data_IF_584600071515
#
_entry.id   IF_584600071515
#
_cell.length_a   1.000
_cell.length_b   1.000
_cell.length_c   1.000
_cell.angle_alpha   90.00
_cell.angle_beta   90.00
_cell.angle_gamma   90.00
#
_symmetry.space_group_name_H-M   'P 1'
#
loop_
_entity.id
_entity.type
_entity.pdbx_description
1 polymer ?
#
# COMPACT_ATOMS: atom_id res chain seq x y z
N UNK A 1 86.69 37.67 21.31
CA UNK A 1 84.85 37.01 22.04
C UNK A 1 83.94 38.24 20.79
N UNK A 2 84.33 39.10 19.94
CA UNK A 2 83.88 39.88 19.43
C UNK A 2 83.57 38.64 18.06
N UNK A 3 84.19 38.69 17.37
CA UNK A 3 84.84 38.02 15.96
C UNK A 3 84.07 36.29 16.17
N UNK A 4 83.68 35.82 17.71
CA UNK A 4 82.93 34.65 18.19
C UNK A 4 81.80 34.97 17.83
N UNK A 5 81.32 36.13 18.62
CA UNK A 5 79.91 36.46 18.27
C UNK A 5 78.96 36.46 17.13
N UNK A 6 79.67 37.38 16.57
CA UNK A 6 79.21 37.96 15.31
C UNK A 6 78.92 36.59 14.06
N UNK A 7 80.20 35.27 14.70
CA UNK A 7 79.92 33.78 13.78
C UNK A 7 78.90 33.50 14.02
N UNK A 8 78.19 33.62 15.55
CA UNK A 8 77.22 32.31 15.87
C UNK A 8 76.03 34.05 15.35
N UNK A 9 75.86 34.65 15.46
CA UNK A 9 74.95 35.64 14.84
C UNK A 9 74.48 35.55 13.58
N UNK A 10 75.59 35.24 12.86
CA UNK A 10 75.54 34.98 11.28
C UNK A 10 75.17 33.78 11.04
N UNK A 11 75.38 32.56 12.07
CA UNK A 11 74.82 31.44 12.09
C UNK A 11 73.61 31.35 12.58
N UNK A 12 73.01 32.32 13.33
CA UNK A 12 71.76 32.25 13.62
C UNK A 12 70.63 33.27 12.63
N UNK A 13 71.24 33.86 12.04
CA UNK A 13 70.62 34.81 10.55
C UNK A 13 70.16 33.71 9.30
N UNK A 14 71.51 32.88 9.28
CA UNK A 14 71.45 31.73 8.36
C UNK A 14 70.03 30.72 8.81
N UNK A 15 69.89 30.49 9.99
CA UNK A 15 69.29 29.68 10.64
C UNK A 15 67.38 30.26 10.14
N UNK A 16 67.67 31.94 10.31
CA UNK A 16 66.49 32.20 10.45
C UNK A 16 66.10 32.68 8.85
N UNK A 17 66.39 32.44 8.03
CA UNK A 17 66.43 32.49 6.72
C UNK A 17 65.71 31.09 6.27
N UNK A 18 66.69 30.63 6.37
CA UNK A 18 66.10 28.96 6.37
C UNK A 18 64.34 28.64 6.72
N UNK A 19 64.77 29.02 7.90
CA UNK A 19 63.27 28.97 8.40
C UNK A 19 61.66 29.90 8.32
N UNK A 20 62.20 30.92 7.33
CA UNK A 20 61.88 32.16 6.50
C UNK A 20 60.88 31.21 5.37
N UNK A 21 62.44 30.86 4.78
CA UNK A 21 61.79 30.00 3.60
C UNK A 21 61.33 28.77 3.77
N UNK A 22 61.28 27.96 4.37
CA UNK A 22 60.94 27.08 4.84
C UNK A 22 59.17 27.69 5.03
N UNK A 23 58.69 28.57 5.91
CA UNK A 23 57.29 29.02 6.64
C UNK A 23 56.65 30.03 5.14
N UNK A 24 57.41 30.42 3.83
CA UNK A 24 57.00 30.68 3.00
C UNK A 24 56.35 29.71 2.20
N UNK A 25 57.05 28.52 1.53
CA UNK A 25 56.71 27.43 1.26
C UNK A 25 55.71 26.83 1.98
N UNK A 26 55.22 26.30 2.98
CA UNK A 26 54.26 25.82 3.91
C UNK A 26 53.04 26.62 3.83
N UNK A 27 53.37 28.04 3.40
CA UNK A 27 52.09 29.16 3.35
C UNK A 27 51.66 29.12 2.04
N UNK A 28 52.46 28.69 1.11
CA UNK A 28 52.00 28.31 -0.43
C UNK A 28 51.13 26.93 -0.23
N UNK A 29 51.59 26.05 -0.03
CA UNK A 29 51.31 25.02 0.17
C UNK A 29 49.88 24.70 0.97
N UNK A 30 49.78 25.74 2.05
CA UNK A 30 48.37 25.73 2.79
C UNK A 30 47.11 26.63 1.90
N UNK A 31 48.09 27.74 1.05
CA UNK A 31 46.75 28.14 0.52
C UNK A 31 46.35 27.48 -0.65
N UNK A 32 47.16 26.07 -0.99
CA UNK A 32 46.69 25.61 -2.25
C UNK A 32 45.46 24.80 -1.91
N UNK A 33 45.91 24.35 -0.53
CA UNK A 33 44.83 23.19 -0.24
C UNK A 33 43.53 23.84 0.63
N UNK A 34 43.55 25.13 0.94
CA UNK A 34 42.35 26.31 1.26
C UNK A 34 41.52 25.82 0.18
N UNK A 35 42.35 26.46 -1.29
CA UNK A 35 41.83 26.71 -2.13
C UNK A 35 40.78 25.14 -2.81
N UNK A 36 41.35 24.15 -2.42
CA UNK A 36 40.83 23.18 -2.60
C UNK A 36 39.93 22.69 -1.77
N UNK A 37 39.57 23.18 -0.76
CA UNK A 37 38.89 23.21 -0.18
C UNK A 37 37.44 23.36 -0.01
N UNK A 38 37.54 24.91 -0.48
CA UNK A 38 36.73 25.77 -0.80
C UNK A 38 35.78 25.22 -1.77
N UNK A 39 36.91 24.93 -3.07
CA UNK A 39 35.99 24.03 -4.18
C UNK A 39 35.34 22.98 -3.93
N UNK A 40 35.38 22.17 -3.05
CA UNK A 40 34.99 20.99 -3.10
C UNK A 40 33.96 21.39 -1.65
N UNK A 41 33.76 22.08 -0.75
CA UNK A 41 32.94 22.57 0.08
C UNK A 41 31.39 22.89 -1.01
N UNK A 42 31.72 23.80 -2.11
CA UNK A 42 30.73 24.59 -3.10
C UNK A 42 30.31 23.32 -3.65
N UNK A 43 30.60 22.49 -3.80
CA UNK A 43 30.50 20.97 -4.74
C UNK A 43 29.30 20.39 -3.44
N UNK A 44 29.48 20.07 -2.33
CA UNK A 44 29.17 19.11 -1.58
C UNK A 44 27.66 20.33 -1.12
N UNK A 45 27.83 21.64 -1.08
CA UNK A 45 26.51 22.52 -1.05
C UNK A 45 25.99 22.62 -2.05
N UNK A 46 25.94 21.98 -3.18
CA UNK A 46 25.22 21.84 -4.81
C UNK A 46 24.54 20.40 -4.40
N UNK A 47 25.23 19.50 -4.20
CA UNK A 47 24.52 18.30 -3.82
C UNK A 47 23.72 18.02 -2.49
N UNK A 48 24.06 18.89 -1.48
CA UNK A 48 23.26 19.09 -0.45
C UNK A 48 21.83 19.92 -1.13
N UNK A 49 21.92 20.86 -1.58
CA UNK A 49 20.60 21.15 -2.15
C UNK A 49 19.89 20.35 -3.12
N UNK A 50 20.68 19.32 -4.34
CA UNK A 50 19.83 18.07 -4.73
C UNK A 50 19.01 17.83 -4.07
N UNK A 51 19.90 16.80 -3.06
CA UNK A 51 19.50 16.39 -2.17
C UNK A 51 18.38 16.43 -1.74
N UNK A 52 18.40 18.17 -0.84
CA UNK A 52 16.43 18.47 -0.37
C UNK A 52 16.07 18.27 -1.71
N UNK A 53 15.78 18.92 -2.43
CA UNK A 53 14.65 18.81 -3.56
C UNK A 53 14.00 17.64 -3.77
N UNK A 54 14.94 16.80 -4.18
CA UNK A 54 14.15 15.41 -3.89
C UNK A 54 14.03 14.71 -2.96
N UNK A 55 14.50 15.04 -1.93
CA UNK A 55 13.49 14.90 -0.37
C UNK A 55 12.47 15.04 -0.35
N UNK A 56 11.85 16.32 -0.65
CA UNK A 56 10.70 16.85 -0.39
C UNK A 56 10.06 16.66 -2.03
N UNK A 57 10.37 16.39 -3.21
CA UNK A 57 9.64 15.40 -3.90
C UNK A 57 9.33 14.25 -3.49
N UNK A 58 10.17 13.52 -3.17
CA UNK A 58 9.96 12.34 -2.21
C UNK A 58 8.95 12.17 -0.93
N UNK A 59 8.79 13.00 -0.34
CA UNK A 59 7.74 13.10 0.83
C UNK A 59 6.32 14.13 0.01
N UNK A 60 6.51 14.90 -0.72
CA UNK A 60 5.18 14.97 -1.06
C UNK A 60 4.65 13.62 -2.36
N UNK A 61 5.30 12.88 -2.67
CA UNK A 61 5.18 11.65 -3.75
C UNK A 61 4.57 10.60 -2.31
N UNK A 62 4.91 10.39 -1.23
CA UNK A 62 4.38 9.84 -0.48
C UNK A 62 2.99 10.26 0.39
N UNK A 63 3.08 11.46 0.44
CA UNK A 63 1.66 12.13 0.63
C UNK A 63 0.58 12.05 0.00
N UNK A 64 0.82 11.33 -1.47
CA UNK A 64 0.19 11.26 -2.94
C UNK A 64 -0.36 9.93 -2.29
N UNK A 65 0.45 8.87 -2.00
CA UNK A 65 0.45 7.44 -1.81
C UNK A 65 -0.26 7.17 -0.51
N UNK A 66 -0.24 8.13 0.40
CA UNK A 66 -0.85 8.00 1.07
C UNK A 66 -2.60 8.23 1.27
N UNK A 67 -2.75 8.90 -0.04
CA UNK A 67 -4.02 9.41 -0.26
C UNK A 67 -4.54 8.63 -0.48
N UNK A 68 -3.94 7.82 -1.76
CA UNK A 68 -4.50 7.32 -2.74
C UNK A 68 -4.80 5.50 -1.77
N UNK A 69 -4.16 5.21 -0.64
CA UNK A 69 -4.36 3.98 0.13
C UNK A 69 -5.62 4.25 0.78
N UNK A 70 -5.76 5.35 0.86
CA UNK A 70 -7.36 5.70 1.71
C UNK A 70 -8.38 5.46 0.56
N UNK A 71 -8.12 6.05 -0.54
CA UNK A 71 -9.21 5.86 -1.40
C UNK A 71 -9.58 4.14 -1.76
N UNK A 72 -8.26 3.72 -1.73
CA UNK A 72 -8.53 1.74 -2.21
C UNK A 72 -8.67 1.59 -0.74
N UNK A 73 -8.64 1.58 0.47
CA UNK A 73 -9.23 1.11 1.96
C UNK A 73 -10.95 1.53 1.85
N UNK A 74 -11.59 2.83 1.47
CA UNK A 74 -12.75 3.09 1.19
C UNK A 74 -13.27 2.28 -0.08
N UNK A 75 -12.73 2.06 -1.14
CA UNK A 75 -13.07 1.15 -2.09
C UNK A 75 -13.01 -0.77 -1.28
N UNK A 76 -12.19 -0.93 -1.09
CA UNK A 76 -12.55 -2.22 -0.31
C UNK A 76 -13.45 -2.34 0.57
N UNK A 77 -13.92 -1.47 1.36
CA UNK A 77 -14.95 -1.55 2.38
C UNK A 77 -15.99 -1.23 2.04
N UNK A 78 -16.46 -0.30 0.68
CA UNK A 78 -17.68 -0.67 0.07
C UNK A 78 -17.89 -1.77 -0.55
N UNK A 79 -16.89 -2.34 -1.57
CA UNK A 79 -17.36 -3.70 -1.80
C UNK A 79 -17.41 -4.58 -0.74
N UNK A 80 -16.80 -4.70 0.62
CA UNK A 80 -17.29 -5.63 1.44
C UNK A 80 -18.95 -5.62 2.10
N UNK A 81 -19.33 -4.50 1.80
CA UNK A 81 -20.48 -3.51 2.17
C UNK A 81 -21.55 -4.64 1.30
N UNK A 82 -20.84 -4.25 0.37
CA UNK A 82 -21.70 -4.89 -1.46
C UNK A 82 -21.96 -6.00 -1.13
N UNK A 83 -21.31 -7.15 -0.85
CA UNK A 83 -20.74 -9.10 -0.62
C UNK A 83 -21.31 -9.12 0.36
N UNK A 84 -21.45 -8.33 1.29
CA UNK A 84 -22.63 -8.49 2.53
C UNK A 84 -24.24 -8.57 2.56
N UNK A 85 -24.38 -7.66 1.51
CA UNK A 85 -25.37 -7.45 0.88
C UNK A 85 -26.35 -8.64 0.44
N UNK A 86 -24.91 -9.04 -0.68
CA UNK A 86 -25.39 -10.27 -1.88
C UNK A 86 -25.49 -11.38 -0.88
N UNK A 87 -25.00 -11.51 0.37
CA UNK A 87 -24.78 -12.54 1.21
C UNK A 87 -26.25 -12.99 1.87
N UNK A 88 -27.38 -11.51 2.46
CA UNK A 88 -27.96 -11.55 3.06
C UNK A 88 -29.49 -12.01 1.74
N UNK A 89 -29.60 -11.46 0.76
CA UNK A 89 -29.72 -11.35 -0.66
C UNK A 89 -30.01 -13.13 -0.77
N UNK A 90 -29.04 -13.76 -0.69
CA UNK A 90 -28.98 -14.94 -1.02
C UNK A 90 -29.68 -16.21 -0.16
N UNK A 91 -29.44 -15.34 0.97
CA UNK A 91 -30.20 -16.60 2.36
C UNK A 91 -32.00 -16.34 2.27
N UNK A 92 -31.93 -14.62 1.68
CA UNK A 92 -33.05 -14.95 1.08
C UNK A 92 -33.79 -15.66 -0.35
N UNK A 93 -33.36 -15.90 -1.10
CA UNK A 93 -33.48 -16.77 -2.22
C UNK A 93 -33.53 -17.59 -2.13
N UNK A 94 -32.40 -18.15 -0.65
CA UNK A 94 -32.52 -19.63 -0.38
C UNK A 94 -33.77 -19.83 0.30
N UNK A 95 -34.40 -19.52 1.18
CA UNK A 95 -35.69 -18.98 2.02
C UNK A 95 -36.83 -19.59 1.12
N UNK A 96 -37.00 -18.84 0.09
CA UNK A 96 -38.43 -18.88 -0.51
C UNK A 96 -37.83 -20.34 -1.67
N UNK A 97 -36.99 -20.57 -2.15
CA UNK A 97 -37.09 -21.70 -3.08
C UNK A 97 -36.86 -22.91 -1.94
N UNK A 98 -36.32 -23.07 -1.05
CA UNK A 98 -37.29 -23.83 0.31
C UNK A 98 -38.53 -23.72 0.36
N UNK A 99 -39.45 -22.47 0.65
CA UNK A 99 -40.88 -22.79 0.60
C UNK A 99 -41.03 -23.51 -1.12
N UNK A 100 -40.84 -22.87 -1.85
CA UNK A 100 -41.23 -23.36 -2.90
C UNK A 100 -41.17 -25.37 -3.48
N UNK A 101 -40.06 -25.64 -2.44
CA UNK A 101 -39.97 -26.91 -2.74
C UNK A 101 -40.71 -27.90 -1.47
N UNK A 102 -41.16 -27.26 -0.75
CA UNK A 102 -42.57 -27.57 0.41
C UNK A 102 -43.99 -27.55 -0.78
N UNK A 103 -44.20 -26.44 -1.14
CA UNK A 103 -45.03 -26.16 -2.10
C UNK A 103 -45.38 -27.22 -3.30
N UNK A 104 -44.41 -27.46 -3.88
CA UNK A 104 -44.10 -28.67 -5.09
C UNK A 104 -44.62 -30.22 -4.20
N UNK A 105 -44.04 -30.58 -2.81
CA UNK A 105 -44.26 -31.29 -2.66
C UNK A 105 -45.87 -31.57 -1.86
N UNK A 106 -46.17 -30.57 -1.19
CA UNK A 106 -47.47 -30.73 -0.92
C UNK A 106 -48.75 -30.72 -2.33
N UNK A 107 -48.21 -30.01 -2.99
CA UNK A 107 -49.05 -29.86 -4.49
C UNK A 107 -48.97 -31.64 -4.98
N UNK A 108 -47.45 -32.13 -4.87
CA UNK A 108 -47.43 -33.75 -5.35
C UNK A 108 -48.21 -34.21 -4.91
N UNK A 109 -48.35 -34.39 -3.09
CA UNK A 109 -49.31 -35.02 -2.16
C UNK A 109 -51.02 -35.16 -2.98
N UNK A 110 -51.11 -33.86 -2.93
CA UNK A 110 -52.52 -33.38 -3.27
C UNK A 110 -53.00 -33.98 -4.43
N UNK A 111 -52.15 -34.37 -4.96
CA UNK A 111 -52.44 -34.54 -6.74
C UNK A 111 -52.49 -35.98 -6.74
N UNK A 112 -51.80 -36.76 -5.65
CA UNK A 112 -51.86 -38.05 -5.79
C UNK A 112 -52.85 -38.59 -4.98
N UNK A 113 -53.47 -37.79 -3.96
CA UNK A 113 -54.98 -38.21 -3.29
C UNK A 113 -55.74 -37.85 -4.28
N UNK A 114 -56.19 -36.80 -4.83
CA UNK A 114 -56.89 -36.74 -5.75
C UNK A 114 -56.81 -38.07 -7.13
N UNK A 115 -55.70 -38.45 -7.39
CA UNK A 115 -55.67 -39.22 -8.14
C UNK A 115 -56.54 -40.65 -7.82
N UNK A 116 -56.07 -40.82 -6.58
CA UNK A 116 -56.32 -42.37 -6.06
C UNK A 116 -57.80 -42.05 -6.06
N UNK A 117 -58.16 -40.77 -5.40
CA UNK A 117 -60.09 -40.59 -5.44
C UNK A 117 -60.68 -40.67 -6.43
N UNK A 118 -60.06 -40.39 -7.18
CA UNK A 118 -60.80 -40.31 -8.92
C UNK A 118 -60.57 -41.81 -9.55
N UNK A 119 -59.83 -42.59 -8.97
CA UNK A 119 -59.64 -44.14 -9.52
C UNK A 119 -60.81 -45.06 -9.30
N UNK A 120 -61.24 -44.11 -7.56
CA UNK A 120 -62.15 -44.51 -6.55
C UNK A 120 -63.66 -44.70 -7.09
N UNK A 121 -63.99 -43.29 -7.78
CA UNK A 121 -65.68 -42.79 -8.42
C UNK A 121 -65.45 -44.11 -9.73
N UNK A 122 -64.57 -44.29 -10.12
CA UNK A 122 -64.87 -45.16 -11.43
C UNK A 122 -64.84 -44.14 -13.10
N UNK A 123 -66.08 -44.86 -13.72
CA UNK A 123 -65.92 -44.01 -14.98
C UNK A 123 -66.25 -42.62 -15.05
N UNK A 124 -67.16 -41.75 -13.87
CA UNK A 124 -67.26 -40.21 -13.87
C UNK A 124 -65.98 -40.03 -13.07
N UNK A 125 -64.91 -40.45 -12.73
CA UNK A 125 -63.67 -40.07 -12.10
C UNK A 125 -62.67 -39.73 -13.06
N UNK A 126 -62.64 -40.44 -14.19
CA UNK A 126 -61.49 -40.38 -15.60
C UNK A 126 -61.01 -39.53 -16.01
N UNK A 127 -61.88 -37.67 -16.42
CA UNK A 127 -61.73 -36.93 -16.28
C UNK A 127 -60.71 -36.36 -14.79
N UNK A 128 -61.46 -36.49 -13.82
CA UNK A 128 -60.23 -35.93 -12.59
C UNK A 128 -58.94 -36.12 -12.28
N UNK A 129 -59.05 -37.81 -12.67
CA UNK A 129 -57.71 -39.08 -12.91
C UNK A 129 -56.60 -37.93 -13.96
N UNK A 130 -57.08 -37.33 -14.86
CA UNK A 130 -55.95 -37.05 -15.95
C UNK A 130 -55.58 -35.62 -15.23
N UNK A 131 -56.68 -34.62 -15.21
CA UNK A 131 -56.43 -33.49 -14.20
C UNK A 131 -54.98 -33.63 -13.26
N UNK A 132 -55.53 -34.50 -12.29
CA UNK A 132 -54.53 -34.84 -11.19
C UNK A 132 -53.12 -35.36 -11.54
N UNK A 133 -52.89 -36.10 -12.77
CA UNK A 133 -51.90 -36.62 -13.06
C UNK A 133 -51.12 -35.44 -13.62
N UNK A 134 -51.72 -34.40 -14.76
CA UNK A 134 -50.81 -33.60 -15.07
C UNK A 134 -50.60 -32.50 -13.90
N UNK A 135 -51.25 -32.35 -12.92
CA UNK A 135 -51.66 -31.32 -11.61
C UNK A 135 -50.14 -31.73 -11.09
N UNK A 136 -49.84 -33.24 -10.82
CA UNK A 136 -48.71 -34.00 -9.94
C UNK A 136 -47.20 -33.99 -11.02
N UNK A 137 -47.45 -33.97 -12.33
CA UNK A 137 -46.18 -33.54 -13.28
C UNK A 137 -45.63 -32.30 -13.45
N UNK A 138 -47.05 -31.31 -13.41
CA UNK A 138 -46.23 -30.07 -13.16
C UNK A 138 -45.28 -29.87 -11.17
N UNK A 139 -45.67 -30.69 -10.37
CA UNK A 139 -45.69 -30.38 -8.89
C UNK A 139 -44.14 -31.68 -8.55
N UNK A 140 -43.68 -32.23 -9.79
CA UNK A 140 -42.74 -32.96 -9.69
C UNK A 140 -41.69 -32.22 -11.06
N UNK A 141 -41.71 -31.59 -12.01
CA UNK A 141 -41.35 -30.42 -12.43
C UNK A 141 -40.70 -29.31 -11.52
N UNK A 142 -41.80 -28.67 -10.65
CA UNK A 142 -41.33 -27.92 -9.82
C UNK A 142 -40.45 -28.06 -8.81
N UNK A 143 -40.12 -29.20 -8.14
CA UNK A 143 -39.51 -29.41 -7.53
C UNK A 143 -38.53 -29.69 -7.90
N UNK A 144 -37.74 -30.16 -9.02
CA UNK A 144 -37.03 -30.86 -9.90
C UNK A 144 -36.39 -28.98 -9.90
N UNK A 145 -36.96 -28.11 -10.61
CA UNK A 145 -36.47 -26.90 -11.12
C UNK A 145 -36.21 -26.53 -9.61
N UNK A 146 -36.51 -26.42 -8.65
CA UNK A 146 -36.33 -25.82 -7.29
C UNK A 146 -35.13 -26.35 -7.03
N UNK A 147 -34.34 -27.36 -6.97
CA UNK A 147 -33.57 -28.45 -6.82
C UNK A 147 -32.27 -27.93 -7.29
N UNK A 148 -32.29 -27.30 -8.49
CA UNK A 148 -31.91 -26.51 -9.68
C UNK A 148 -30.87 -25.22 -9.33
N UNK A 149 -32.21 -24.75 -8.91
CA UNK A 149 -31.99 -23.26 -8.38
C UNK A 149 -30.81 -23.26 -6.94
N UNK A 150 -31.55 -24.18 -6.18
CA UNK A 150 -30.78 -24.33 -5.03
C UNK A 150 -29.57 -24.63 -5.41
N UNK A 151 -29.15 -25.52 -5.64
CA UNK A 151 -27.81 -25.68 -6.59
C UNK A 151 -27.04 -24.72 -6.96
N UNK A 152 -27.71 -24.01 -7.59
CA UNK A 152 -26.68 -22.67 -8.23
C UNK A 152 -26.98 -21.77 -6.92
N UNK A 153 -27.96 -21.28 -5.70
CA UNK A 153 -27.59 -20.49 -5.36
C UNK A 153 -26.44 -21.02 -3.81
N UNK A 154 -26.56 -22.15 -3.55
CA UNK A 154 -25.36 -22.94 -3.00
C UNK A 154 -23.73 -22.27 -3.26
N UNK A 155 -23.92 -22.20 -4.75
CA UNK A 155 -22.76 -21.84 -5.38
C UNK A 155 -22.50 -20.69 -5.29
N UNK A 156 -23.51 -19.87 -5.73
CA UNK A 156 -23.25 -18.20 -5.07
C UNK A 156 -23.16 -17.96 -3.73
N UNK A 157 -23.58 -18.73 -2.63
CA UNK A 157 -23.21 -18.26 -1.63
C UNK A 157 -21.54 -19.08 -1.66
N UNK A 158 -20.82 -19.83 -2.03
CA UNK A 158 -19.92 -20.09 -1.65
C UNK A 158 -18.95 -19.25 -2.20
N UNK A 159 -18.91 -18.42 -3.41
CA UNK A 159 -18.25 -17.43 -4.02
C UNK A 159 -18.30 -15.91 -3.07
N UNK A 160 -19.58 -15.44 -2.73
CA UNK A 160 -19.78 -14.76 -1.68
C UNK A 160 -18.73 -14.88 -0.52
N UNK A 161 -18.52 -16.14 0.02
CA UNK A 161 -18.12 -16.73 0.93
C UNK A 161 -16.20 -16.07 0.30
N UNK A 162 -16.07 -16.42 -0.31
CA UNK A 162 -14.42 -16.54 -1.10
C UNK A 162 -14.51 -15.12 -0.83
N UNK A 163 -15.00 -14.25 -1.95
CA UNK A 163 -14.81 -12.65 -2.21
C UNK A 163 -15.05 -12.13 -0.60
N UNK A 164 -15.43 -12.48 0.42
CA UNK A 164 -15.51 -11.29 1.71
C UNK A 164 -14.23 -12.00 2.46
N UNK A 165 -13.52 -12.91 2.25
CA UNK A 165 -12.01 -13.61 2.92
C UNK A 165 -11.15 -12.78 1.87
N UNK A 166 -11.55 -12.46 0.26
CA UNK A 166 -10.27 -12.04 0.08
C UNK A 166 -10.48 -10.30 -0.05
N UNK A 167 -11.42 -10.06 0.53
CA UNK A 167 -11.52 -8.46 0.77
C UNK A 167 -11.10 -7.96 1.99
N UNK A 168 -11.44 -9.05 3.50
CA UNK A 168 -10.56 -9.29 4.55
C UNK A 168 -9.28 -9.04 4.46
N UNK A 169 -8.44 -10.14 3.40
CA UNK A 169 -7.17 -10.50 2.92
C UNK A 169 -6.66 -8.80 2.37
N UNK A 170 -7.83 -8.60 1.23
CA UNK A 170 -7.02 -6.88 0.66
C UNK A 170 -6.86 -5.72 1.85
N UNK A 171 -8.23 -5.59 2.97
CA UNK A 171 -8.27 -4.96 3.84
C UNK A 171 -7.01 -4.73 4.42
N UNK A 172 -6.07 -5.98 5.03
CA UNK A 172 -4.65 -5.77 5.93
C UNK A 172 -3.93 -5.62 5.25
N UNK A 173 -3.79 -6.37 3.65
CA UNK A 173 -2.67 -5.24 2.84
C UNK A 173 -2.32 -4.43 2.50
N UNK A 174 -3.96 -3.21 2.27
CA UNK A 174 -3.95 -1.72 2.11
C UNK A 174 -3.38 -1.05 3.81
N UNK A 175 -3.48 -1.71 4.74
CA UNK A 175 -3.44 -1.12 5.97
C UNK A 175 -1.35 -1.31 6.46
N UNK A 176 -0.84 -2.45 6.02
CA UNK A 176 0.11 -2.68 5.71
C UNK A 176 1.07 -1.46 4.56
N UNK A 177 0.31 -1.37 3.45
CA UNK A 177 0.88 -0.66 2.71
C UNK A 177 1.20 0.75 3.20
N UNK A 178 -0.22 1.15 3.77
CA UNK A 178 -0.43 2.37 4.37
C UNK A 178 0.40 2.85 5.24
N UNK A 179 1.22 1.84 6.29
CA UNK A 179 1.57 2.05 7.03
C UNK A 179 3.20 1.90 6.87
N UNK A 180 3.92 0.97 5.40
CA UNK A 180 4.99 1.08 4.83
C UNK A 180 5.18 2.46 3.77
N UNK A 181 4.35 3.06 3.65
CA UNK A 181 3.88 4.82 2.88
C UNK A 181 4.47 5.57 4.36
N UNK A 182 3.71 5.40 5.36
CA UNK A 182 4.16 6.10 6.71
C UNK A 182 5.46 6.63 6.90
N UNK A 183 6.17 5.02 7.22
CA UNK A 183 7.62 5.19 7.57
C UNK A 183 8.71 5.64 6.39
N UNK A 184 8.19 5.51 5.41
CA UNK A 184 8.71 5.56 4.14
C UNK A 184 8.89 7.57 3.58
N UNK A 185 7.76 8.13 4.29
CA UNK A 185 7.84 9.34 4.37
C UNK A 185 8.17 10.41 5.26
N UNK A 186 8.71 9.44 6.35
CA UNK A 186 9.32 9.82 7.72
C UNK A 186 10.70 10.05 7.28
N UNK A 187 11.33 8.91 6.53
CA UNK A 187 12.64 8.49 5.96
C UNK A 187 12.99 9.60 5.26
N UNK A 188 12.09 10.23 4.05
CA UNK A 188 12.04 11.97 3.50
C UNK A 188 12.74 12.95 4.42
N UNK A 189 11.53 12.75 5.51
CA UNK A 189 12.15 14.02 6.38
C UNK A 189 13.13 13.76 7.30
N UNK A 190 13.52 12.84 7.82
CA UNK A 190 15.27 12.47 8.46
C UNK A 190 16.42 12.98 7.39
N UNK A 191 15.92 12.81 5.92
CA UNK A 191 16.88 13.50 5.08
C UNK A 191 16.91 14.47 4.82
N UNK A 192 16.28 15.53 4.53
CA UNK A 192 15.55 16.48 4.23
C UNK A 192 16.34 17.20 5.59
N UNK A 193 15.99 16.50 6.91
CA UNK A 193 16.98 17.22 8.46
C UNK A 193 18.62 17.00 8.49
N UNK A 194 19.21 15.97 8.05
CA UNK A 194 20.65 15.53 7.55
C UNK A 194 21.40 16.34 6.66
N UNK A 195 20.30 16.34 5.45
CA UNK A 195 20.65 17.53 4.48
C UNK A 195 20.85 19.12 4.75
N UNK A 196 20.21 19.38 5.89
CA UNK A 196 20.30 20.55 6.02
C UNK A 196 21.36 21.07 6.82
N UNK A 197 21.26 19.72 7.89
CA UNK A 197 22.78 20.07 8.73
C UNK A 197 23.89 19.85 7.73
N UNK A 198 24.31 19.21 6.82
CA UNK A 198 25.42 19.19 5.92
C UNK A 198 25.26 20.61 5.58
N UNK A 199 24.44 21.64 4.63
CA UNK A 199 24.43 22.33 4.28
C UNK A 199 25.10 23.92 5.11
N UNK A 200 24.62 23.64 6.32
CA UNK A 200 25.02 24.47 7.44
C UNK A 200 26.79 24.21 8.23
N UNK A 201 26.75 23.24 8.21
CA UNK A 201 28.46 22.61 8.41
C UNK A 201 29.31 23.14 7.33
N UNK A 202 28.95 23.13 5.90
CA UNK A 202 29.51 23.42 4.73
C UNK A 202 29.64 25.18 4.75
N UNK A 203 28.35 26.04 5.13
CA UNK A 203 28.63 27.28 5.34
C UNK A 203 29.75 27.74 6.01
N UNK A 204 29.78 26.97 7.56
CA UNK A 204 30.67 27.11 8.68
C UNK A 204 32.37 27.26 8.11
N UNK A 205 32.48 25.67 7.38
CA UNK A 205 33.52 25.68 6.95
C UNK A 205 33.95 26.61 5.60
N UNK A 206 33.44 27.01 4.64
CA UNK A 206 33.43 28.12 3.50
C UNK A 206 33.57 29.42 4.48
N UNK A 207 33.38 29.99 5.67
CA UNK A 207 33.53 31.25 6.56
C UNK A 207 34.94 30.98 6.60
N UNK A 208 35.23 29.58 7.53
CA UNK A 208 36.58 29.24 8.03
C UNK A 208 37.72 29.63 7.09
N UNK A 209 37.55 28.94 5.54
CA UNK A 209 38.73 28.96 4.78
C UNK A 209 38.57 30.58 3.83
N UNK A 210 37.74 31.25 4.22
CA UNK A 210 37.61 32.73 3.64
C UNK A 210 38.62 33.56 4.59
N UNK A 211 38.19 33.41 5.89
CA UNK A 211 39.74 33.97 6.93
C UNK A 211 40.81 33.27 7.18
N UNK A 212 41.36 31.93 6.51
CA UNK A 212 42.33 31.62 6.49
C UNK A 212 43.07 32.10 4.81
N UNK A 213 42.44 32.23 4.33
CA UNK A 213 42.76 32.91 2.96
C UNK A 213 42.97 34.63 2.59
N UNK A 214 42.74 35.32 4.12
CA UNK A 214 42.39 36.45 3.94
C UNK A 214 43.51 36.86 4.52
#
# INVERSE_FOLDING_TARGET
>A
MISSNIRDISLGLRSQDQASVESARAMTEMSTVVQTIASSSADVADEALSMEQRSNSGHEIMQQVIEQMRLISGAVKHTSESIQSLESRSNEISSIVNMITQIADQTNLLALNASIEAARVGEEGKGFAVVAGEVRKLAEQSQDSAKQIRTLIDGIQRDILQSAEAMQLGSQEVEKGSQVTMETGQFFEDILTATNKVANQIQDISSCTEEIAA
#
